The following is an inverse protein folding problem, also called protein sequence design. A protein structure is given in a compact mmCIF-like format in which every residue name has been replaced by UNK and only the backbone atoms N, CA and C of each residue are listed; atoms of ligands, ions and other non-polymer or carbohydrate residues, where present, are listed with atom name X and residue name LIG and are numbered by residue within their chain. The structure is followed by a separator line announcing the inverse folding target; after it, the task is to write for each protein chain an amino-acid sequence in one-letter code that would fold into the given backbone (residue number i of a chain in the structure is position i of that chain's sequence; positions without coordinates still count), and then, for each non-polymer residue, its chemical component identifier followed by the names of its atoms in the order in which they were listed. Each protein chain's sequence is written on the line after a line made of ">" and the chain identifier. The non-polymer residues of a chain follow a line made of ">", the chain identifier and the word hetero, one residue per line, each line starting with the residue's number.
data_IF_492375249980
#
_entry.id   IF_492375249980
#
_cell.length_a   1.000
_cell.length_b   1.000
_cell.length_c   1.000
_cell.angle_alpha   90.00
_cell.angle_beta   90.00
_cell.angle_gamma   90.00
#
_symmetry.space_group_name_H-M   'P 1'
#
loop_
_entity.id
_entity.type
_entity.pdbx_description
1 polymer ?
#
# COMPACT_ATOMS: atom_id res chain seq x y z
N UNK A 1 -5.41 -35.21 7.28
CA UNK A 1 -4.75 -35.15 8.14
C UNK A 1 -3.55 -34.07 7.72
N UNK A 2 -2.84 -34.55 7.20
CA UNK A 2 -1.33 -33.99 7.00
C UNK A 2 -1.58 -32.41 5.74
N UNK A 3 -2.90 -33.05 4.44
CA UNK A 3 -3.32 -32.11 3.65
C UNK A 3 -3.68 -30.85 4.64
N UNK A 4 -5.14 -30.75 5.19
CA UNK A 4 -5.78 -30.08 6.22
C UNK A 4 -4.46 -28.65 6.75
N UNK A 5 -3.10 -29.47 7.41
CA UNK A 5 -2.44 -28.86 8.11
C UNK A 5 -1.46 -28.12 7.21
N UNK A 6 -0.85 -28.43 5.72
CA UNK A 6 -0.25 -28.40 4.71
C UNK A 6 -1.38 -26.45 3.90
N UNK A 7 -2.36 -26.66 3.90
CA UNK A 7 -3.43 -25.99 3.63
C UNK A 7 -3.02 -24.50 3.80
N UNK A 8 -3.37 -25.30 5.66
CA UNK A 8 -3.21 -24.19 6.72
C UNK A 8 -2.46 -23.35 6.57
N UNK A 9 -1.24 -24.17 6.51
CA UNK A 9 0.13 -23.43 6.58
C UNK A 9 0.41 -22.48 5.49
N UNK A 10 0.12 -23.16 3.90
CA UNK A 10 -0.09 -22.06 2.63
C UNK A 10 -0.96 -21.34 2.94
N UNK A 11 -2.14 -20.74 3.34
CA UNK A 11 -3.22 -19.99 3.74
C UNK A 11 -2.52 -18.55 4.26
N UNK A 12 -1.70 -19.07 5.47
CA UNK A 12 -1.65 -18.40 5.98
C UNK A 12 -0.13 -17.60 5.60
N UNK A 13 0.85 -18.33 5.34
CA UNK A 13 1.88 -17.87 4.37
C UNK A 13 1.16 -16.65 3.23
N UNK A 14 0.61 -17.23 2.44
CA UNK A 14 -0.54 -16.06 1.25
C UNK A 14 -0.77 -14.61 2.42
N UNK A 15 -1.23 -14.70 3.44
CA UNK A 15 -1.79 -14.23 4.10
C UNK A 15 -1.39 -12.79 4.72
N UNK A 16 -0.05 -13.36 5.11
CA UNK A 16 1.16 -12.30 5.32
C UNK A 16 1.54 -12.18 4.22
N UNK A 17 2.07 -12.26 3.16
CA UNK A 17 2.58 -12.03 2.07
C UNK A 17 1.60 -10.69 1.66
N UNK A 18 0.16 -11.19 1.79
CA UNK A 18 -1.21 -9.95 1.29
C UNK A 18 -0.63 -8.89 2.35
N UNK A 19 -0.33 -8.89 3.22
CA UNK A 19 -0.32 -8.09 4.42
C UNK A 19 1.06 -7.11 4.55
N UNK A 20 2.43 -7.92 4.03
CA UNK A 20 3.54 -7.22 4.07
C UNK A 20 4.06 -6.76 2.54
N UNK A 21 3.95 -7.27 1.35
CA UNK A 21 4.26 -7.35 -0.25
C UNK A 21 3.78 -5.66 0.26
N UNK A 22 3.12 -5.07 0.38
CA UNK A 22 3.05 -3.95 0.11
C UNK A 22 3.71 -3.05 0.73
N UNK A 23 4.63 -3.34 1.92
CA UNK A 23 5.38 -2.48 2.49
C UNK A 23 6.75 -2.97 1.42
N UNK A 24 6.57 -3.85 1.46
CA UNK A 24 8.04 -4.40 0.42
C UNK A 24 8.34 -3.05 -1.01
N UNK A 25 6.74 -3.65 -1.61
CA UNK A 25 6.75 -2.58 -3.21
C UNK A 25 7.12 -1.46 -2.60
N UNK A 26 6.64 -0.97 -1.44
CA UNK A 26 6.58 0.83 -1.44
C UNK A 26 8.13 1.12 -1.03
N UNK A 27 8.89 0.35 -0.25
CA UNK A 27 10.47 0.57 -0.16
C UNK A 27 11.15 0.53 -1.23
N UNK A 28 11.16 -0.48 -2.34
CA UNK A 28 11.53 -0.31 -3.44
C UNK A 28 11.15 0.80 -4.52
N UNK A 29 9.95 0.79 -4.41
CA UNK A 29 9.02 2.51 -4.61
C UNK A 29 10.64 3.53 -3.95
N UNK A 30 10.40 3.68 -3.17
CA UNK A 30 11.20 4.67 -2.43
C UNK A 30 12.77 5.20 -2.92
N UNK A 31 13.29 3.75 -3.79
CA UNK A 31 14.36 3.64 -4.45
C UNK A 31 14.34 3.87 -5.65
N UNK A 32 13.62 3.63 -6.18
CA UNK A 32 13.24 3.75 -7.81
C UNK A 32 12.61 5.17 -8.01
N UNK A 33 11.62 5.80 -7.57
CA UNK A 33 11.18 7.11 -7.83
C UNK A 33 12.66 8.20 -8.29
N UNK A 34 13.22 7.98 -6.87
CA UNK A 34 14.48 9.39 -6.85
C UNK A 34 15.69 8.90 -8.51
N UNK A 35 15.44 7.62 -8.53
CA UNK A 35 16.44 7.40 -9.56
C UNK A 35 15.73 7.60 -10.51
N UNK A 36 15.21 7.73 -11.18
CA UNK A 36 14.43 7.79 -12.54
C UNK A 36 13.79 8.82 -12.53
N UNK A 37 13.65 9.74 -11.57
CA UNK A 37 13.85 11.31 -11.74
C UNK A 37 14.68 12.28 -11.61
N UNK A 38 15.65 11.58 -11.39
CA UNK A 38 17.28 12.12 -11.91
C UNK A 38 17.85 11.44 -13.01
N UNK A 39 17.52 10.49 -13.81
CA UNK A 39 17.54 9.86 -15.06
C UNK A 39 16.54 11.23 -16.38
N UNK A 40 15.54 11.30 -15.52
CA UNK A 40 15.00 12.29 -16.43
C UNK A 40 15.15 14.18 -16.45
N UNK A 41 16.21 14.43 -15.47
CA UNK A 41 16.47 15.45 -15.28
C UNK A 41 15.78 16.42 -14.29
N UNK A 42 15.16 15.56 -13.39
CA UNK A 42 13.95 16.40 -12.52
C UNK A 42 15.13 16.24 -11.20
N UNK A 43 14.77 16.61 -9.95
CA UNK A 43 15.76 16.72 -8.59
C UNK A 43 14.90 15.64 -8.20
N UNK A 44 15.39 14.75 -7.28
CA UNK A 44 15.33 13.87 -6.56
C UNK A 44 14.66 14.38 -5.03
N UNK A 45 15.09 15.58 -5.09
CA UNK A 45 14.60 15.87 -4.26
C UNK A 45 13.27 16.78 -4.03
N UNK A 46 12.49 17.12 -5.39
CA UNK A 46 11.67 18.10 -5.67
C UNK A 46 10.50 17.18 -4.68
N UNK A 47 9.40 18.48 -5.06
CA UNK A 47 7.91 17.95 -4.57
C UNK A 47 7.06 16.79 -5.29
N UNK A 48 7.71 16.69 -6.81
CA UNK A 48 7.01 15.86 -7.38
C UNK A 48 7.39 14.73 -7.17
N UNK A 49 9.23 14.19 -6.37
CA UNK A 49 9.24 13.26 -5.57
C UNK A 49 8.72 12.72 -4.78
N UNK A 50 8.45 13.87 -3.85
CA UNK A 50 7.90 13.10 -2.70
C UNK A 50 6.54 12.69 -2.55
N UNK A 51 5.76 13.27 -3.53
CA UNK A 51 4.42 13.07 -3.76
C UNK A 51 4.18 11.59 -4.70
N UNK A 52 5.23 11.31 -5.14
CA UNK A 52 5.25 10.16 -6.34
C UNK A 52 5.75 9.10 -5.00
N UNK A 53 6.72 9.65 -4.11
CA UNK A 53 7.27 8.23 -3.23
C UNK A 53 5.71 7.98 -2.16
N UNK A 54 5.32 8.36 -2.00
CA UNK A 54 3.63 8.01 -0.63
C UNK A 54 2.57 8.34 -2.17
N UNK A 55 2.19 8.32 -3.23
CA UNK A 55 1.07 8.28 -4.09
C UNK A 55 1.57 6.63 -4.44
N UNK A 56 2.33 6.62 -5.17
CA UNK A 56 2.33 5.10 -5.94
C UNK A 56 1.93 3.60 -4.75
N UNK A 57 2.66 3.90 -3.43
CA UNK A 57 2.85 2.71 -2.70
C UNK A 57 1.63 2.39 -2.38
N UNK A 58 0.54 3.91 -1.92
CA UNK A 58 -0.65 4.24 -1.78
C UNK A 58 -1.12 3.65 -2.62
N UNK A 59 -1.28 4.08 -3.76
CA UNK A 59 -2.28 3.36 -5.13
C UNK A 59 -1.80 1.71 -5.58
N UNK A 60 -0.72 1.31 -4.86
CA UNK A 60 -0.39 -0.24 -5.09
C UNK A 60 -0.97 -1.24 -4.19
N UNK A 61 -1.38 -0.72 -3.22
CA UNK A 61 -1.19 -1.55 -1.48
C UNK A 61 -2.39 -2.27 -2.01
N UNK A 62 -3.54 -2.02 -2.20
CA UNK A 62 -5.05 -2.60 -2.70
C UNK A 62 -4.64 -3.71 -3.78
N UNK A 63 -4.75 -3.50 -4.92
CA UNK A 63 -3.79 -4.89 -5.86
C UNK A 63 -3.24 -5.70 -5.21
N UNK A 64 -2.43 -5.13 -4.18
CA UNK A 64 -1.04 -6.01 -4.42
C UNK A 64 -1.99 -6.87 -3.07
N UNK A 65 -2.31 -6.37 -2.39
CA UNK A 65 -3.08 -7.03 -0.88
C UNK A 65 -4.09 -8.28 -1.81
N UNK A 66 -4.83 -7.78 -2.76
CA UNK A 66 -5.92 -8.80 -3.29
C UNK A 66 -5.15 -9.60 -3.99
N UNK A 67 -4.42 -9.38 -4.80
CA UNK A 67 -3.29 -10.37 -5.73
C UNK A 67 -2.81 -11.41 -4.40
N UNK A 68 -2.16 -11.04 -3.32
CA UNK A 68 -1.64 -12.02 -2.96
C UNK A 68 -2.31 -12.87 -1.57
N UNK A 69 -3.97 -12.40 -1.07
CA UNK A 69 -5.06 -13.20 -0.51
C UNK A 69 -5.08 -14.38 -1.16
N UNK A 70 -5.31 -15.44 0.21
CA UNK A 70 -5.53 -16.73 -0.43
C UNK A 70 -7.38 -16.76 -1.24
N UNK A 71 -8.02 -15.78 -0.35
CA UNK A 71 -9.19 -16.26 -0.20
C UNK A 71 -9.61 -14.78 0.15
N UNK A 72 -11.35 -14.42 0.27
CA UNK A 72 -11.70 -13.15 0.18
C UNK A 72 -11.05 -12.19 0.19
N UNK A 73 -10.51 -11.88 -1.37
CA UNK A 73 -9.93 -10.86 -2.22
C UNK A 73 -10.16 -9.42 -1.79
N UNK A 74 -11.61 -9.36 -2.15
CA UNK A 74 -12.47 -8.12 -1.59
C UNK A 74 -12.31 -7.79 0.04
N UNK A 75 -12.24 -8.07 0.74
CA UNK A 75 -11.73 -7.46 1.96
C UNK A 75 -10.42 -7.47 2.42
N UNK A 76 -9.27 -8.30 1.60
CA UNK A 76 -8.39 -8.00 1.89
C UNK A 76 -7.76 -6.79 0.97
N UNK A 77 -8.18 -6.14 -0.03
CA UNK A 77 -8.42 -5.18 -0.95
C UNK A 77 -8.66 -4.11 0.13
N UNK A 78 -9.61 -4.34 1.15
CA UNK A 78 -9.98 -3.06 2.04
C UNK A 78 -9.28 -2.83 2.85
N UNK A 79 -9.42 -4.21 3.71
CA UNK A 79 -8.72 -3.94 4.63
C UNK A 79 -7.18 -4.22 5.23
N UNK A 80 -6.31 -4.47 3.82
CA UNK A 80 -4.93 -3.78 4.32
C UNK A 80 -4.75 -2.62 3.92
N UNK A 81 -4.94 -2.13 3.49
CA UNK A 81 -4.88 -0.35 3.09
C UNK A 81 -5.54 0.29 4.00
N UNK A 82 -6.84 0.03 4.98
CA UNK A 82 -7.13 0.63 5.98
C UNK A 82 -6.14 0.03 7.42
N UNK A 83 -5.28 -0.93 7.38
CA UNK A 83 -4.23 -1.25 8.62
C UNK A 83 -3.24 -0.05 8.26
N UNK A 84 -2.85 0.37 6.78
CA UNK A 84 -1.78 0.48 6.53
C UNK A 84 -1.78 2.64 6.80
N UNK A 85 -3.21 2.41 7.11
CA UNK A 85 -3.66 4.07 6.95
C UNK A 85 -3.64 4.74 8.49
N UNK A 86 -4.08 3.06 9.47
CA UNK A 86 -4.10 3.67 10.47
C UNK A 86 -2.81 3.28 10.90
N UNK A 87 -1.75 2.39 10.75
CA UNK A 87 -0.60 2.58 11.24
C UNK A 87 0.29 3.73 10.70
N UNK A 88 -0.05 4.51 9.99
CA UNK A 88 0.68 6.04 9.55
C UNK A 88 -0.19 6.68 10.13
N UNK A 89 -1.45 6.63 10.38
CA UNK A 89 -1.99 7.94 11.03
C UNK A 89 -1.45 7.71 12.76
N UNK A 90 -1.28 6.36 13.09
CA UNK A 90 -0.44 6.36 14.51
C UNK A 90 0.28 7.14 14.62
N UNK A 91 1.86 6.53 13.45
CA UNK A 91 2.95 7.49 13.40
C UNK A 91 3.04 8.72 13.60
N UNK A 92 1.63 9.54 12.91
CA UNK A 92 1.82 10.66 12.33
C UNK A 92 1.63 11.58 13.40
N UNK A 93 0.25 10.74 14.60
CA UNK A 93 0.41 11.65 15.71
C UNK A 93 1.29 10.78 16.85
N UNK A 94 1.67 10.46 16.62
CA UNK A 94 3.32 10.33 17.58
C UNK A 94 4.52 11.38 17.21
N UNK A 95 4.65 11.47 16.01
CA UNK A 95 5.20 12.41 15.48
C UNK A 95 4.96 13.72 15.95
N UNK A 96 3.76 14.11 16.07
CA UNK A 96 3.02 15.45 16.33
C UNK A 96 3.16 15.91 17.73
N UNK A 97 3.22 14.41 18.40
CA UNK A 97 3.19 14.88 20.00
C UNK A 97 4.88 14.75 20.40
N UNK A 98 5.84 14.27 19.75
CA UNK A 98 7.26 14.33 19.88
C UNK A 98 7.97 15.71 19.13
N UNK A 99 7.76 16.03 18.27
CA UNK A 99 7.99 16.97 17.56
C UNK A 99 7.46 18.26 17.32
N UNK A 100 6.07 18.75 17.86
CA UNK A 100 5.46 19.50 17.19
C UNK A 100 4.79 19.50 15.89
N UNK A 101 4.04 20.18 15.45
CA UNK A 101 2.74 19.74 14.70
C UNK A 101 3.72 20.75 13.38
N UNK A 102 3.64 19.67 12.34
CA UNK A 102 4.42 20.04 10.78
C UNK A 102 3.72 19.67 10.25
N UNK A 103 3.46 20.44 8.74
CA UNK A 103 2.51 20.52 7.78
C UNK A 103 3.05 19.50 6.48
N UNK A 104 4.58 19.13 6.68
CA UNK A 104 5.00 18.21 5.45
C UNK A 104 4.60 16.98 5.79
N UNK A 105 5.06 16.39 7.34
CA UNK A 105 4.21 15.04 7.64
C UNK A 105 2.70 15.09 6.75
N UNK A 106 2.00 15.80 7.71
CA UNK A 106 0.24 15.71 7.23
C UNK A 106 0.39 15.55 5.60
N UNK A 107 0.76 16.31 5.06
CA UNK A 107 0.74 16.60 3.32
C UNK A 107 1.17 14.97 2.81
N UNK A 108 2.17 14.65 3.25
CA UNK A 108 2.74 13.37 2.68
C UNK A 108 1.58 12.32 3.10
N UNK A 109 1.13 12.18 4.46
CA UNK A 109 0.02 11.20 4.70
C UNK A 109 -1.29 11.56 4.09
N UNK A 110 -1.60 12.63 3.76
CA UNK A 110 -2.99 13.01 2.64
C UNK A 110 -2.72 12.37 1.25
N UNK A 111 -1.40 12.66 0.76
CA UNK A 111 -1.09 11.82 -0.64
C UNK A 111 -1.02 10.74 -0.41
N UNK A 112 -0.70 10.17 0.93
CA UNK A 112 -0.79 8.54 1.09
C UNK A 112 -2.33 7.95 0.96
N UNK A 113 -3.16 8.98 1.47
CA UNK A 113 -4.58 8.30 1.47
C UNK A 113 -5.47 8.31 0.51
N UNK A 114 -4.92 9.57 -0.34
CA UNK A 114 -5.17 9.83 -1.70
C UNK A 114 -4.98 8.34 -2.58
N UNK A 115 -3.78 8.07 -2.50
CA UNK A 115 -2.91 6.98 -3.21
C UNK A 115 -3.65 5.45 -3.13
N UNK A 116 -4.23 5.21 -1.53
CA UNK A 116 -4.72 4.17 -1.37
C UNK A 116 -6.40 3.77 -1.53
N UNK A 117 -6.87 5.20 -1.42
CA UNK A 117 -8.92 5.20 -1.88
C UNK A 117 -8.65 5.34 -3.45
N UNK A 118 -7.69 5.52 -4.24
CA UNK A 118 -7.61 5.70 -5.83
C UNK A 118 -7.51 3.82 -6.08
N UNK A 119 -6.52 3.76 -5.31
CA UNK A 119 -5.92 1.92 -5.42
C UNK A 119 -7.08 0.71 -5.03
N UNK A 120 -7.83 1.55 -4.17
CA UNK A 120 -9.11 0.68 -3.94
C UNK A 120 -10.14 0.74 -4.68
N UNK A 121 -10.89 2.10 -5.65
CA UNK A 121 -11.36 1.95 -6.63
C UNK A 121 -11.12 1.57 -7.94
N UNK A 122 -9.61 1.44 -7.89
CA UNK A 122 -9.57 0.91 -9.29
C UNK A 122 -9.12 -0.60 -8.90
N UNK A 123 -8.75 -1.09 -7.43
CA UNK A 123 -9.80 -2.99 -7.60
C UNK A 123 -10.52 -2.87 -7.75
N UNK A 124 -11.37 -2.04 -7.42
CA UNK A 124 -13.04 -3.02 -7.69
C UNK A 124 -13.55 -2.18 -9.04
N UNK A 125 -12.87 -1.45 -10.03
CA UNK A 125 -13.34 -1.16 -11.55
C UNK A 125 -13.01 -2.45 -12.19
N UNK A 126 -11.49 -3.16 -12.00
CA UNK A 126 -10.97 -4.06 -12.27
C UNK A 126 -11.89 -5.64 -12.07
N UNK A 127 -12.17 -5.59 -10.84
CA UNK A 127 -12.99 -6.85 -10.60
C UNK A 127 -14.49 -6.59 -11.27
N UNK A 128 -14.66 -5.35 -11.48
CA UNK A 128 -16.55 -5.65 -12.23
C UNK A 128 -16.04 -6.17 -13.86
N UNK A 129 -15.25 -5.75 -14.14
CA UNK A 129 -14.97 -6.38 -15.56
C UNK A 129 -14.45 -7.72 -16.10
N UNK A 130 -13.59 -8.05 -14.61
CA UNK A 130 -12.88 -9.96 -14.58
C UNK A 130 -13.58 -10.94 -14.23
N UNK A 131 -14.65 -10.09 -13.10
CA UNK A 131 -15.36 -11.54 -12.28
C UNK A 131 -14.34 -12.62 -11.68
N UNK A 132 -12.94 -12.10 -11.54
CA UNK A 132 -12.47 -12.96 -10.94
C UNK A 132 -11.90 -12.57 -9.82
N UNK A 133 -12.49 -11.35 -8.67
CA UNK A 133 -12.63 -11.25 -8.01
C UNK A 133 -12.95 -11.60 -6.93
N UNK A 134 -14.33 -12.02 -7.93
CA UNK A 134 -15.43 -13.11 -6.23
C UNK A 134 -14.86 -14.16 -6.23
N UNK A 135 -15.37 -14.55 -4.94
CA UNK A 135 -14.52 -15.41 -4.32
C UNK A 135 -15.33 -16.43 -3.81
#
# INVERSE_FOLDING_TARGET
>A
MNTVKGSFFISSFKWLCALFMPFVLGSLNSLFVPTCLHFAGFSPISPLSTALQFFIPGLTCSPCAAHFAPSHKCAASIFVPLLYLLFFLSFLIFAFFMYGFKLGPLVNFLIFAVGLISGIFCCFYFSRENDDFEE
#
